data_IF_595728835423
#
_entry.id   IF_595728835423
#
_cell.length_a   1.000
_cell.length_b   1.000
_cell.length_c   1.000
_cell.angle_alpha   90.00
_cell.angle_beta   90.00
_cell.angle_gamma   90.00
#
_symmetry.space_group_name_H-M   'P 1'
#
loop_
_entity.id
_entity.type
_entity.pdbx_description
1 polymer ?
#
# COMPACT_ATOMS: atom_id res chain seq x y z
N UNK A 1 -65.08 -19.54 -1.53
CA UNK A 1 -64.31 -19.42 -0.42
C UNK A 1 -63.00 -19.97 -1.64
N UNK A 2 -61.90 -19.70 -1.99
CA UNK A 2 -61.05 -19.88 -3.04
C UNK A 2 -59.44 -19.80 -2.01
N UNK A 3 -59.21 -21.00 -1.52
CA UNK A 3 -57.85 -20.38 -1.33
C UNK A 3 -56.78 -20.55 -2.24
N UNK A 4 -56.08 -19.36 -2.63
CA UNK A 4 -54.80 -19.18 -2.95
C UNK A 4 -53.83 -20.07 -2.64
N UNK A 5 -53.19 -20.72 -3.30
CA UNK A 5 -51.84 -21.89 -3.07
C UNK A 5 -50.56 -20.71 -3.67
N UNK A 6 -49.97 -20.24 -2.85
CA UNK A 6 -48.69 -19.77 -2.84
C UNK A 6 -47.50 -20.98 -2.88
N UNK A 7 -47.05 -20.82 -3.65
CA UNK A 7 -45.24 -21.66 -3.91
C UNK A 7 -44.50 -21.32 -2.95
N UNK A 8 -44.46 -22.35 -2.41
CA UNK A 8 -42.80 -22.24 -1.54
C UNK A 8 -41.77 -22.50 -2.20
N UNK A 9 -40.83 -21.85 -1.75
CA UNK A 9 -39.29 -22.06 -1.81
C UNK A 9 -38.86 -21.71 -3.29
N UNK A 10 -38.49 -20.54 -3.07
CA UNK A 10 -36.79 -19.88 -4.04
C UNK A 10 -35.85 -20.09 -3.07
N UNK A 11 -35.24 -20.87 -2.88
CA UNK A 11 -34.43 -21.22 -2.07
C UNK A 11 -33.10 -20.13 -2.39
N UNK A 12 -33.03 -18.74 -2.65
CA UNK A 12 -32.19 -18.66 -2.98
C UNK A 12 -30.75 -18.91 -2.08
N UNK A 13 -30.06 -19.92 -2.55
CA UNK A 13 -28.46 -20.63 -2.22
C UNK A 13 -27.64 -18.74 -1.97
N UNK A 14 -27.66 -18.14 -1.43
CA UNK A 14 -26.30 -17.11 -0.92
C UNK A 14 -25.50 -17.85 -0.59
N UNK A 15 -24.56 -17.99 -1.97
CA UNK A 15 -23.40 -18.58 -1.62
C UNK A 15 -21.95 -17.37 -1.20
N UNK A 16 -22.41 -17.95 0.28
CA UNK A 16 -21.47 -16.53 0.63
C UNK A 16 -19.93 -17.40 0.84
N UNK A 17 -19.69 -16.69 -0.57
CA UNK A 17 -18.16 -16.89 -1.37
C UNK A 17 -17.23 -16.47 -0.48
N UNK A 18 -16.31 -17.09 0.20
CA UNK A 18 -15.50 -16.18 1.51
C UNK A 18 -14.42 -15.68 0.86
N UNK A 19 -14.14 -14.53 1.51
CA UNK A 19 -12.80 -13.62 0.77
C UNK A 19 -11.87 -14.32 0.25
N UNK A 20 -11.36 -13.66 -0.55
CA UNK A 20 -9.98 -14.31 -1.02
C UNK A 20 -8.66 -13.81 0.00
N UNK A 21 -7.94 -14.48 0.56
CA UNK A 21 -6.71 -13.98 1.14
C UNK A 21 -5.80 -14.16 0.70
N UNK A 22 -5.50 -15.04 -0.54
CA UNK A 22 -4.21 -15.14 -1.08
C UNK A 22 -4.76 -14.84 -2.78
N UNK A 23 -3.63 -14.18 -3.62
CA UNK A 23 -4.16 -13.82 -4.73
C UNK A 23 -2.39 -13.39 -5.35
N UNK A 24 -2.64 -14.27 -6.71
CA UNK A 24 -1.14 -13.29 -7.28
C UNK A 24 -1.69 -12.15 -8.07
N UNK A 25 -0.38 -11.02 -8.30
CA UNK A 25 -0.44 -10.06 -8.90
C UNK A 25 -1.41 -9.93 -10.51
N UNK A 26 -0.82 -11.05 -11.07
CA UNK A 26 -1.01 -11.00 -12.20
C UNK A 26 -2.64 -11.35 -12.20
N UNK A 27 -3.44 -12.08 -11.56
CA UNK A 27 -4.62 -12.38 -11.50
C UNK A 27 -5.19 -10.97 -11.02
N UNK A 28 -4.50 -10.17 -10.21
CA UNK A 28 -5.36 -8.71 -10.31
C UNK A 28 -5.58 -7.80 -11.45
N UNK A 29 -4.46 -7.94 -11.99
CA UNK A 29 -3.96 -6.65 -12.76
C UNK A 29 -5.80 -7.09 -14.02
N UNK A 30 -6.32 -6.22 -14.15
CA UNK A 30 -7.19 -6.34 -15.13
C UNK A 30 -8.95 -6.19 -14.63
N UNK A 31 -8.63 -6.54 -12.80
CA UNK A 31 -9.83 -6.66 -12.32
C UNK A 31 -10.53 -5.56 -12.15
N UNK A 32 -12.01 -5.43 -12.17
CA UNK A 32 -12.76 -4.38 -11.93
C UNK A 32 -12.83 -3.91 -10.57
N UNK A 33 -12.43 -2.88 -10.24
CA UNK A 33 -12.88 -1.82 -8.53
C UNK A 33 -14.18 -1.26 -8.51
N UNK A 34 -14.84 -1.59 -7.45
CA UNK A 34 -16.33 -1.41 -7.25
C UNK A 34 -16.25 -0.74 -5.75
N UNK A 35 -17.16 0.50 -6.13
CA UNK A 35 -17.33 0.77 -4.60
C UNK A 35 -18.60 0.03 -4.20
N UNK A 36 -19.22 0.52 -2.82
CA UNK A 36 -20.22 -0.18 -1.86
C UNK A 36 -21.65 -0.32 -2.30
N UNK A 37 -21.78 0.64 -3.47
CA UNK A 37 -23.63 0.40 -4.08
C UNK A 37 -22.58 -0.01 -5.59
N UNK A 38 -22.29 -0.96 -5.97
CA UNK A 38 -21.69 -1.31 -6.89
C UNK A 38 -21.16 -0.83 -8.47
N UNK A 39 -21.39 0.52 -8.02
CA UNK A 39 -20.50 1.51 -9.18
C UNK A 39 -18.98 0.76 -9.21
N UNK A 40 -18.51 1.21 -10.76
CA UNK A 40 -17.60 0.85 -11.57
C UNK A 40 -16.99 2.01 -11.40
N UNK A 41 -15.46 1.88 -10.22
CA UNK A 41 -14.50 3.08 -10.12
C UNK A 41 -13.42 2.68 -11.15
N UNK A 42 -13.39 1.49 -11.50
CA UNK A 42 -12.47 1.58 -12.68
C UNK A 42 -11.77 -0.03 -13.02
N UNK A 43 -10.39 -0.29 -13.18
CA UNK A 43 -9.94 -1.34 -13.33
C UNK A 43 -8.53 -1.74 -12.92
N UNK A 44 -8.14 -2.67 -12.20
CA UNK A 44 -6.35 -2.13 -11.70
C UNK A 44 -5.39 -2.40 -12.71
N UNK A 45 -4.97 -2.13 -12.72
CA UNK A 45 -3.27 -2.15 -13.45
C UNK A 45 -2.22 -2.90 -12.86
N UNK A 46 -2.04 -2.58 -11.63
CA UNK A 46 -0.80 -2.92 -11.10
C UNK A 46 -1.25 -2.57 -9.32
N UNK A 47 0.00 -3.54 -8.66
CA UNK A 47 0.17 -3.21 -7.00
C UNK A 47 1.55 -2.89 -6.59
N UNK A 48 1.45 -1.63 -5.62
CA UNK A 48 2.22 -1.03 -5.37
C UNK A 48 2.54 -1.58 -4.41
N UNK A 49 3.97 -1.65 -3.94
CA UNK A 49 4.96 -2.14 -2.93
C UNK A 49 5.47 -1.85 -2.63
N UNK A 50 6.10 -1.26 -1.41
CA UNK A 50 7.23 -1.33 -0.69
C UNK A 50 8.71 -2.43 -0.31
N UNK A 51 9.41 -2.66 -1.09
CA UNK A 51 10.15 -3.68 -0.79
C UNK A 51 11.20 -3.02 0.02
N UNK A 52 11.60 -3.92 1.47
CA UNK A 52 12.42 -4.02 2.45
C UNK A 52 13.77 -5.03 2.18
N UNK A 53 15.06 -4.77 1.93
CA UNK A 53 15.65 -5.17 2.03
C UNK A 53 16.02 -6.32 3.51
N UNK A 54 16.59 -7.73 2.91
CA UNK A 54 16.94 -8.40 4.30
C UNK A 54 15.64 -9.27 5.11
N UNK A 55 15.25 -9.82 3.80
CA UNK A 55 13.77 -10.45 4.70
C UNK A 55 12.70 -9.88 5.03
N UNK A 56 12.68 -8.93 5.76
CA UNK A 56 11.73 -8.25 6.20
C UNK A 56 10.51 -8.14 5.25
N UNK A 57 9.06 -8.05 5.76
CA UNK A 57 8.03 -8.08 5.26
C UNK A 57 7.42 -6.96 3.82
N UNK A 58 7.72 -7.37 2.64
CA UNK A 58 7.27 -6.46 1.87
C UNK A 58 5.83 -6.55 1.95
N UNK A 59 5.15 -5.41 2.12
CA UNK A 59 3.90 -4.99 2.85
C UNK A 59 3.32 -4.27 0.81
N UNK A 60 1.93 -5.08 0.67
CA UNK A 60 1.42 -4.02 -0.58
C UNK A 60 0.80 -2.65 0.29
N UNK A 61 0.91 -1.86 -0.58
CA UNK A 61 0.35 -0.46 -0.18
C UNK A 61 -1.14 0.07 -0.55
N UNK A 62 -0.88 -0.68 -2.14
CA UNK A 62 -1.97 0.18 -2.62
C UNK A 62 -2.23 -1.06 -4.41
N UNK A 63 -3.30 -0.15 -5.18
CA UNK A 63 -3.23 -0.71 -6.13
C UNK A 63 -3.72 0.47 -7.05
N UNK A 64 -2.82 0.24 -8.29
CA UNK A 64 -2.79 1.59 -9.28
C UNK A 64 -4.25 0.78 -10.47
N UNK A 65 -5.55 1.78 -9.87
CA UNK A 65 -6.22 1.88 -10.67
C UNK A 65 -6.21 2.51 -12.13
N UNK A 66 -6.91 2.03 -13.20
CA UNK A 66 -7.34 3.23 -14.19
C UNK A 66 -8.77 3.56 -14.15
N UNK A 67 -8.78 4.78 -13.72
CA UNK A 67 -10.30 5.10 -14.42
C UNK A 67 -10.55 5.69 -15.62
N UNK A 68 -12.30 6.54 -15.82
CA UNK A 68 -12.37 6.84 -16.59
C UNK A 68 -10.88 8.08 -17.35
N UNK A 69 -11.07 7.95 -18.74
CA UNK A 69 -10.04 8.78 -19.53
C UNK A 69 -8.39 8.16 -19.21
N UNK A 70 -8.23 7.00 -19.19
CA UNK A 70 -6.99 6.00 -18.87
C UNK A 70 -5.91 6.85 -17.84
N UNK A 71 -6.89 7.77 -16.98
CA UNK A 71 -6.28 7.93 -15.86
C UNK A 71 -5.82 7.41 -15.00
N UNK A 72 -4.64 6.74 -14.35
CA UNK A 72 -4.53 5.87 -13.03
C UNK A 72 -4.24 6.87 -11.73
N UNK A 73 -4.61 5.88 -11.23
CA UNK A 73 -5.03 6.67 -9.28
C UNK A 73 -4.69 5.57 -9.20
N UNK A 74 -3.96 6.34 -7.54
CA UNK A 74 -3.28 5.40 -6.19
C UNK A 74 -4.64 5.11 -5.78
N UNK A 75 -5.23 3.36 -5.42
CA UNK A 75 -6.11 3.22 -4.88
C UNK A 75 -5.29 2.46 -2.81
N UNK A 76 -5.32 3.06 -2.21
CA UNK A 76 -5.06 2.37 -0.89
C UNK A 76 -5.29 0.93 -0.43
N UNK A 77 -4.60 0.24 -0.32
CA UNK A 77 -5.16 -1.57 0.17
C UNK A 77 -6.02 -1.28 1.60
N UNK A 78 -6.08 -0.46 2.43
CA UNK A 78 -6.75 -0.17 3.46
C UNK A 78 -8.51 -0.19 2.63
N UNK A 79 -8.11 0.53 1.93
CA UNK A 79 -10.17 0.86 1.46
C UNK A 79 -10.47 -0.09 0.58
N UNK A 80 -10.13 -1.54 0.44
CA UNK A 80 -10.17 -3.02 0.10
C UNK A 80 -10.75 -3.65 0.52
N UNK A 81 -12.36 -4.05 1.30
CA UNK A 81 -13.05 -4.55 1.68
C UNK A 81 -12.83 -6.15 1.25
N UNK A 82 -13.11 -6.00 0.07
CA UNK A 82 -12.95 -8.33 -0.12
C UNK A 82 -12.28 -8.05 -1.59
N UNK A 83 -11.81 -8.99 -1.90
CA UNK A 83 -10.92 -9.00 -3.14
C UNK A 83 -11.79 -10.67 -3.50
N UNK A 84 -13.12 -10.46 -4.44
CA UNK A 84 -13.70 -11.72 -5.09
C UNK A 84 -13.07 -12.30 -6.25
N UNK A 85 -13.79 -13.51 -7.04
CA UNK A 85 -12.77 -13.85 -8.13
C UNK A 85 -13.19 -13.12 -9.25
N UNK A 86 -13.52 -12.33 -9.26
CA UNK A 86 -13.69 -11.12 -10.73
C UNK A 86 -13.90 -9.85 -10.58
N UNK A 87 -14.03 -9.45 -8.96
CA UNK A 87 -13.60 -8.03 -8.80
C UNK A 87 -13.61 -7.78 -7.24
N UNK A 88 -12.62 -6.40 -7.53
CA UNK A 88 -12.14 -5.92 -5.81
C UNK A 88 -13.48 -5.03 -5.28
N UNK A 89 -13.99 -5.44 -4.25
CA UNK A 89 -15.34 -4.44 -3.45
C UNK A 89 -14.62 -3.55 -2.54
N UNK A 90 -14.95 -2.45 -2.63
CA UNK A 90 -14.03 -0.91 -1.73
C UNK A 90 -15.02 -1.03 -0.38
N UNK A 91 -14.60 -0.44 0.71
CA UNK A 91 -15.22 -0.12 1.99
C UNK A 91 -15.99 1.25 1.76
N UNK A 92 -15.42 2.38 0.59
CA UNK A 92 -15.75 3.43 0.37
C UNK A 92 -16.29 3.50 -1.47
N UNK A 93 -16.92 4.28 -2.04
CA UNK A 93 -17.12 4.87 -3.21
C UNK A 93 -16.46 5.85 -3.45
N UNK A 94 -16.10 6.84 -2.65
CA UNK A 94 -15.27 8.00 -2.42
C UNK A 94 -13.49 7.74 -2.88
N UNK A 95 -13.11 8.12 -4.12
CA UNK A 95 -11.57 7.85 -4.39
C UNK A 95 -10.99 9.21 -5.10
N UNK A 96 -9.47 9.13 -4.71
CA UNK A 96 -9.12 10.26 -4.45
C UNK A 96 -8.66 9.70 -6.72
N UNK A 97 -9.04 10.86 -7.42
CA UNK A 97 -8.60 11.22 -8.83
C UNK A 97 -7.06 11.15 -9.21
N UNK A 98 -6.13 11.61 -7.68
CA UNK A 98 -4.76 11.66 -8.33
C UNK A 98 -4.42 11.29 -9.13
N UNK A 99 -3.24 11.62 -9.72
CA UNK A 99 -2.55 10.86 -11.18
C UNK A 99 -1.46 9.84 -9.78
N UNK A 100 -1.13 8.89 -10.27
CA UNK A 100 -0.64 7.95 -9.65
C UNK A 100 0.97 8.05 -10.01
N UNK A 101 1.55 8.24 -9.01
CA UNK A 101 3.01 8.65 -9.53
C UNK A 101 3.58 7.94 -8.48
N UNK A 102 5.06 6.78 -8.50
CA UNK A 102 5.45 6.00 -7.59
C UNK A 102 7.10 6.55 -7.03
N UNK A 103 6.72 6.09 -5.30
CA UNK A 103 7.39 7.58 -4.57
C UNK A 103 8.95 6.47 -4.59
N UNK A 104 9.77 7.63 -4.11
CA UNK A 104 10.95 6.79 -3.51
C UNK A 104 11.13 5.85 -2.73
N UNK A 105 11.45 4.33 -3.54
CA UNK A 105 11.13 2.96 -2.46
C UNK A 105 10.07 2.23 -2.92
N UNK A 106 9.01 2.82 -3.31
CA UNK A 106 7.63 2.20 -3.88
C UNK A 106 8.31 1.51 -5.59
N UNK A 107 7.83 0.10 -5.89
CA UNK A 107 7.94 -0.33 -7.07
C UNK A 107 6.77 -1.21 -7.43
N UNK A 108 6.59 -0.64 -8.50
CA UNK A 108 4.80 -1.58 -8.87
C UNK A 108 5.09 -3.50 -9.12
N UNK A 109 4.26 -4.37 -9.04
CA UNK A 109 4.43 -5.89 -9.24
C UNK A 109 5.14 -5.96 -10.61
N UNK A 110 3.50 -5.76 -11.54
CA UNK A 110 3.89 -5.87 -13.04
C UNK A 110 4.77 -4.92 -13.83
N UNK A 111 5.16 -4.07 -13.51
CA UNK A 111 5.61 -3.01 -14.60
C UNK A 111 6.93 -3.34 -14.06
N UNK A 112 7.40 -3.24 -12.74
CA UNK A 112 8.92 -3.46 -12.09
C UNK A 112 9.51 -4.44 -11.78
N UNK A 113 8.56 -5.88 -11.16
CA UNK A 113 9.50 -6.69 -10.22
C UNK A 113 8.85 -7.88 -11.58
N UNK A 114 7.68 -8.49 -12.04
CA UNK A 114 7.64 -8.99 -12.71
C UNK A 114 8.25 -9.18 -14.36
N UNK A 115 9.50 -10.10 -14.48
CA UNK A 115 10.06 -9.82 -15.53
C UNK A 115 11.56 -9.53 -15.15
N UNK A 116 11.90 -8.88 -13.58
CA UNK A 116 13.12 -8.68 -13.33
C UNK A 116 13.78 -9.99 -12.93
N UNK A 117 15.10 -9.79 -13.27
CA UNK A 117 15.64 -11.44 -12.65
C UNK A 117 16.16 -11.13 -10.52
N UNK A 118 16.23 -11.80 -10.37
CA UNK A 118 16.92 -12.05 -9.20
C UNK A 118 17.36 -13.54 -8.71
N UNK A 119 18.01 -13.16 -7.66
CA UNK A 119 18.86 -14.33 -7.07
C UNK A 119 17.61 -15.21 -5.79
N UNK A 120 17.64 -16.28 -5.88
CA UNK A 120 16.60 -17.72 -4.99
C UNK A 120 18.09 -18.29 -4.29
N UNK A 121 17.90 -18.11 -2.66
CA UNK A 121 18.62 -19.06 -1.84
C UNK A 121 17.59 -20.07 -0.91
N UNK A 122 16.97 -21.07 -1.95
CA UNK A 122 16.10 -22.30 -1.59
C UNK A 122 16.68 -24.01 -1.34
N UNK A 123 16.09 -23.97 -0.04
CA UNK A 123 17.01 -25.28 0.18
C UNK A 123 16.80 -26.57 -0.91
N UNK A 124 15.31 -26.43 -1.35
CA UNK A 124 14.71 -27.72 -2.05
C UNK A 124 15.17 -27.30 -3.48
N UNK A 125 15.15 -26.07 -3.95
CA UNK A 125 16.14 -25.33 -5.31
C UNK A 125 17.31 -25.17 -5.29
N UNK A 126 18.23 -26.31 -5.34
CA UNK A 126 19.70 -26.23 -5.01
C UNK A 126 20.39 -26.15 -6.37
N UNK A 127 19.71 -26.53 -7.88
CA UNK A 127 20.07 -25.99 -9.20
C UNK A 127 19.37 -24.84 -9.57
N UNK A 128 19.14 -23.82 -8.79
CA UNK A 128 19.04 -22.66 -9.05
C UNK A 128 19.97 -21.43 -7.85
N UNK A 129 20.07 -22.07 -7.16
CA UNK A 129 21.17 -21.70 -6.00
C UNK A 129 22.46 -21.18 -6.67
N UNK A 130 22.61 -19.57 -6.16
CA UNK A 130 23.48 -18.55 -7.03
C UNK A 130 23.17 -17.90 -8.22
N UNK A 131 22.25 -18.28 -9.01
CA UNK A 131 21.68 -18.39 -10.83
C UNK A 131 20.44 -17.23 -10.52
N UNK A 132 21.04 -15.97 -11.63
CA UNK A 132 19.57 -15.40 -11.49
C UNK A 132 18.36 -15.78 -12.21
N UNK A 133 17.54 -15.69 -11.74
CA UNK A 133 16.15 -16.23 -11.89
C UNK A 133 15.40 -14.96 -12.69
N UNK A 134 14.38 -15.28 -13.37
CA UNK A 134 13.31 -14.30 -14.09
C UNK A 134 11.99 -14.25 -13.11
N UNK A 135 11.20 -13.56 -12.57
CA UNK A 135 9.97 -12.97 -11.53
C UNK A 135 8.97 -13.67 -12.55
N UNK A 136 8.08 -14.30 -12.61
CA UNK A 136 7.24 -14.79 -13.50
C UNK A 136 5.74 -14.18 -12.69
N UNK A 137 5.48 -14.17 -11.26
CA UNK A 137 4.51 -13.51 -10.77
C UNK A 137 4.85 -13.44 -9.13
N UNK A 138 3.80 -12.79 -8.08
CA UNK A 138 4.13 -12.35 -6.85
C UNK A 138 2.67 -12.52 -6.38
N UNK A 139 2.84 -13.40 -5.29
CA UNK A 139 1.36 -13.70 -4.67
C UNK A 139 1.93 -12.88 -3.34
N UNK A 140 0.29 -12.13 -3.24
CA UNK A 140 0.22 -11.47 -2.10
C UNK A 140 -1.00 -12.14 -0.73
N UNK A 141 -0.56 -12.23 0.41
CA UNK A 141 -1.55 -12.72 1.09
C UNK A 141 -1.80 -12.08 2.18
N UNK A 142 -3.32 -11.90 2.64
CA UNK A 142 -3.96 -11.08 3.63
C UNK A 142 -4.17 -11.71 5.20
N UNK A 143 -2.74 -10.84 6.28
CA UNK A 143 -2.84 -11.09 7.14
C UNK A 143 -3.77 -11.20 8.57
N UNK A 144 -3.85 -11.73 9.61
CA UNK A 144 -4.75 -11.75 10.42
C UNK A 144 -5.13 -10.01 10.60
N UNK A 145 -4.11 -9.55 10.59
CA UNK A 145 -4.34 -7.88 10.73
C UNK A 145 -4.84 -6.83 9.62
N UNK A 146 -5.29 -7.78 8.72
CA UNK A 146 -6.23 -7.39 7.79
C UNK A 146 -5.24 -6.68 6.81
N UNK A 147 -3.57 -6.50 6.65
CA UNK A 147 -2.68 -6.33 5.99
C UNK A 147 -2.44 -6.77 4.73
N UNK A 148 -1.82 -6.79 3.89
CA UNK A 148 -1.26 -7.45 2.24
C UNK A 148 0.17 -7.71 2.51
N UNK A 149 0.73 -9.08 2.48
CA UNK A 149 1.72 -8.76 2.11
C UNK A 149 1.98 -10.13 0.86
N UNK A 150 3.52 -9.54 0.58
CA UNK A 150 4.27 -10.42 0.12
C UNK A 150 4.36 -12.01 0.07
N UNK A 151 3.84 -13.20 -0.21
CA UNK A 151 4.29 -13.92 0.66
C UNK A 151 5.34 -14.63 0.22
N UNK A 152 5.09 -15.35 -1.22
CA UNK A 152 5.24 -16.28 -2.08
C UNK A 152 5.57 -15.39 -3.90
N UNK A 153 7.00 -16.07 -4.27
CA UNK A 153 7.33 -15.79 -5.82
C UNK A 153 7.04 -16.69 -6.75
N UNK A 154 6.57 -16.81 -7.96
CA UNK A 154 7.02 -17.93 -8.74
C UNK A 154 7.52 -16.93 -9.44
N UNK A 155 9.02 -17.95 -10.14
CA UNK A 155 9.96 -17.78 -10.94
C UNK A 155 10.40 -18.85 -11.87
N UNK A 156 10.44 -18.61 -13.03
CA UNK A 156 11.22 -19.30 -14.12
C UNK A 156 12.33 -19.77 -13.70
N UNK A 157 12.74 -21.34 -13.59
CA UNK A 157 13.96 -22.16 -13.97
C UNK A 157 14.38 -21.95 -14.83
N UNK A 158 15.68 -23.09 -15.57
CA UNK A 158 16.80 -22.61 -16.41
C UNK A 158 15.39 -22.75 -17.83
N UNK A 159 15.93 -22.01 -18.99
CA UNK A 159 14.93 -22.18 -20.07
C UNK A 159 15.82 -22.88 -20.93
N UNK A 160 14.43 -23.92 -21.51
CA UNK A 160 15.43 -25.52 -22.20
C UNK A 160 16.07 -25.49 -23.19
N UNK A 161 16.83 -25.48 -24.19
CA UNK A 161 17.69 -25.54 -25.31
C UNK A 161 16.38 -25.11 -26.50
N UNK A 162 15.28 -25.37 -26.12
CA UNK A 162 14.41 -25.25 -27.24
C UNK A 162 13.52 -24.38 -27.22
N UNK A 163 13.18 -23.13 -26.95
CA UNK A 163 11.98 -22.14 -27.37
C UNK A 163 10.82 -22.64 -26.39
N UNK A 164 10.62 -23.28 -25.10
CA UNK A 164 9.47 -23.01 -24.13
C UNK A 164 10.57 -22.43 -22.96
N UNK A 165 9.25 -21.60 -22.23
CA UNK A 165 9.40 -20.76 -21.16
C UNK A 165 9.99 -21.74 -19.77
N UNK A 166 10.92 -22.04 -19.16
CA UNK A 166 11.42 -23.12 -18.03
C UNK A 166 10.67 -23.06 -17.30
N UNK A 167 10.60 -23.99 -16.71
CA UNK A 167 9.77 -24.72 -15.17
C UNK A 167 9.45 -23.91 -14.22
N UNK A 168 8.13 -23.45 -14.08
CA UNK A 168 7.68 -22.61 -12.66
C UNK A 168 8.09 -23.34 -11.36
N UNK A 169 8.62 -22.62 -10.76
CA UNK A 169 9.15 -22.61 -9.08
C UNK A 169 7.98 -21.61 -8.25
N UNK A 170 7.41 -21.99 -7.38
CA UNK A 170 6.96 -21.19 -6.15
C UNK A 170 8.21 -21.16 -4.96
N UNK A 171 8.56 -20.12 -4.66
CA UNK A 171 9.32 -19.71 -3.47
C UNK A 171 8.93 -18.78 -2.48
N UNK A 172 9.30 -19.06 -1.08
CA UNK A 172 8.71 -18.24 -0.06
C UNK A 172 9.29 -16.73 -0.70
N UNK A 173 8.76 -15.48 -0.40
CA UNK A 173 9.50 -13.94 -0.84
C UNK A 173 10.75 -13.87 0.00
N UNK A 174 10.90 -14.59 1.13
CA UNK A 174 12.21 -14.82 2.26
C UNK A 174 13.77 -15.27 2.01
N UNK A 175 13.28 -15.93 0.72
CA UNK A 175 14.35 -16.78 -0.24
C UNK A 175 14.76 -15.94 -1.40
N UNK A 176 14.34 -14.70 -1.80
CA UNK A 176 14.80 -14.26 -2.91
C UNK A 176 15.08 -12.78 -2.52
N UNK A 177 16.75 -12.76 -2.89
CA UNK A 177 17.69 -11.75 -3.11
C UNK A 177 17.91 -11.37 -4.69
N UNK A 178 18.19 -9.72 -4.08
CA UNK A 178 18.73 -9.28 -5.65
C UNK A 178 17.44 -8.12 -6.37
N UNK A 179 16.97 -7.56 -5.52
CA UNK A 179 15.42 -6.83 -5.66
C UNK A 179 16.13 -5.52 -5.32
N UNK A 180 16.54 -4.68 -6.24
CA UNK A 180 17.03 -3.21 -5.95
C UNK A 180 15.66 -2.17 -6.66
N UNK A 181 15.61 -1.21 -6.03
CA UNK A 181 14.62 -0.45 -6.20
C UNK A 181 15.78 0.56 -6.60
N UNK A 182 15.40 0.64 -8.20
CA UNK A 182 16.41 2.10 -8.65
C UNK A 182 16.38 3.23 -8.28
N UNK A 183 17.69 3.27 -7.33
CA UNK A 183 17.33 4.46 -6.75
C UNK A 183 18.07 4.32 -5.09
N UNK A 184 18.44 3.06 -5.15
CA UNK A 184 18.98 2.51 -3.96
C UNK A 184 20.17 2.67 -3.72
N UNK A 185 20.79 3.75 -4.09
CA UNK A 185 22.48 3.87 -3.81
C UNK A 185 23.37 4.35 -2.43
N UNK A 186 21.94 4.95 -1.48
CA UNK A 186 22.48 5.62 -0.55
C UNK A 186 21.92 4.76 0.93
N UNK A 187 21.06 3.91 1.13
CA UNK A 187 20.64 3.28 2.17
C UNK A 187 20.61 1.90 2.79
N UNK A 188 21.77 1.40 2.84
CA UNK A 188 21.76 -0.49 3.43
C UNK A 188 21.56 0.16 5.15
N UNK A 189 21.96 1.50 5.51
CA UNK A 189 22.10 1.83 6.67
C UNK A 189 20.75 2.35 7.12
N UNK A 190 19.86 3.17 6.09
CA UNK A 190 18.39 3.66 6.44
C UNK A 190 17.75 2.38 6.32
N UNK A 191 17.43 1.72 5.63
CA UNK A 191 16.89 0.50 5.19
C UNK A 191 16.95 -0.46 6.38
N UNK A 192 18.05 -0.63 7.03
CA UNK A 192 18.48 -1.60 8.25
C UNK A 192 17.72 -0.86 9.38
N UNK A 193 17.95 0.25 9.42
CA UNK A 193 16.70 1.26 10.55
C UNK A 193 15.56 0.78 10.60
N UNK A 194 15.00 1.11 9.20
CA UNK A 194 13.24 0.64 8.76
C UNK A 194 13.50 -0.42 9.39
N UNK A 195 13.58 -1.93 9.15
CA UNK A 195 13.76 -2.54 9.10
C UNK A 195 13.55 -3.60 10.60
N UNK A 196 14.15 -2.33 11.31
CA UNK A 196 14.45 -2.49 12.98
C UNK A 196 12.78 -1.87 13.51
N UNK A 197 12.49 -0.59 12.78
CA UNK A 197 11.28 -0.35 13.49
C UNK A 197 9.82 -1.31 12.73
N UNK A 198 9.51 -2.37 12.22
CA UNK A 198 8.73 -2.95 12.00
C UNK A 198 8.34 -4.20 13.34
N UNK A 199 9.05 -4.06 14.57
CA UNK A 199 9.01 -4.56 15.79
C UNK A 199 8.67 -3.49 16.57
N UNK A 200 8.89 -2.21 16.53
CA UNK A 200 8.65 -0.79 17.49
C UNK A 200 7.53 -0.51 17.47
N UNK A 201 6.95 0.09 18.55
CA UNK A 201 6.09 0.68 18.92
C UNK A 201 6.33 2.32 18.48
N UNK A 202 5.28 2.76 17.50
CA UNK A 202 5.28 4.33 17.06
C UNK A 202 6.13 5.42 18.23
N UNK A 203 5.53 5.25 19.13
CA UNK A 203 6.37 6.27 20.33
C UNK A 203 7.71 5.98 20.42
N UNK A 204 8.03 4.34 20.64
CA UNK A 204 9.54 4.14 20.07
C UNK A 204 10.68 5.06 19.20
N UNK A 205 10.32 4.22 17.93
CA UNK A 205 10.13 5.41 16.98
C UNK A 205 10.35 6.27 16.97
N UNK A 206 9.59 7.28 17.43
CA UNK A 206 9.03 8.60 17.62
C UNK A 206 10.84 9.40 18.29
N UNK A 207 10.75 8.90 19.03
CA UNK A 207 12.29 9.14 20.36
C UNK A 207 13.13 8.75 19.64
N UNK A 208 13.56 7.70 18.56
CA UNK A 208 14.64 7.83 17.94
C UNK A 208 14.47 8.68 16.49
N UNK A 209 13.54 8.92 16.30
CA UNK A 209 13.73 10.33 15.00
C UNK A 209 13.67 11.67 15.56
N UNK A 210 12.73 11.20 16.74
CA UNK A 210 13.33 13.30 17.86
C UNK A 210 14.98 12.98 18.07
N UNK A 211 15.75 12.32 17.65
CA UNK A 211 17.34 12.05 18.17
C UNK A 211 18.01 12.26 16.79
N UNK A 212 17.85 12.08 15.98
CA UNK A 212 18.15 11.96 14.57
C UNK A 212 18.20 13.47 13.92
N UNK A 213 19.70 13.50 13.18
CA UNK A 213 19.63 15.15 12.41
C UNK A 213 18.40 15.33 11.49
N UNK A 214 18.25 16.30 10.96
CA UNK A 214 17.09 16.72 10.16
C UNK A 214 16.94 16.38 8.68
N UNK A 215 18.59 16.05 8.31
CA UNK A 215 18.15 15.43 6.87
C UNK A 215 18.14 13.86 7.19
N UNK A 216 18.84 13.01 7.93
CA UNK A 216 18.25 11.98 8.01
C UNK A 216 16.63 11.44 8.90
N UNK A 217 16.55 12.20 9.07
CA UNK A 217 14.97 11.71 9.88
C UNK A 217 14.07 12.02 8.83
N UNK A 218 14.48 13.16 7.85
CA UNK A 218 13.46 13.06 6.24
C UNK A 218 13.58 12.18 5.55
N UNK A 219 15.31 11.44 5.33
CA UNK A 219 15.50 10.07 4.76
C UNK A 219 14.60 8.96 5.04
N UNK A 220 14.58 9.24 6.08
CA UNK A 220 13.92 8.10 6.97
C UNK A 220 12.18 8.15 7.18
N UNK A 221 12.15 9.11 7.23
CA UNK A 221 10.11 9.38 6.88
C UNK A 221 10.22 9.52 5.62
N UNK A 222 10.83 9.59 4.46
CA UNK A 222 10.67 9.28 2.88
C UNK A 222 10.61 7.60 2.42
N UNK A 223 11.03 6.70 3.32
CA UNK A 223 10.81 5.77 2.94
C UNK A 223 10.11 4.85 4.03
N UNK A 224 9.57 5.25 4.95
CA UNK A 224 8.38 4.65 5.40
C UNK A 224 6.87 4.74 4.46
N UNK A 225 6.23 3.73 5.16
CA UNK A 225 4.81 3.81 4.79
C UNK A 225 3.83 4.61 5.11
N UNK A 226 2.69 5.52 4.46
CA UNK A 226 1.98 6.61 5.14
C UNK A 226 1.06 6.22 6.21
N UNK A 227 0.58 5.05 6.74
CA UNK A 227 0.42 4.72 7.85
C UNK A 227 0.88 5.21 8.72
N UNK A 228 2.14 4.38 8.65
CA UNK A 228 3.25 4.28 9.85
C UNK A 228 3.89 5.41 10.25
N UNK A 229 3.77 6.39 8.91
CA UNK A 229 4.46 7.28 8.95
C UNK A 229 2.87 8.65 10.62
N UNK A 230 1.78 8.56 9.77
CA UNK A 230 0.94 8.67 10.46
C UNK A 230 1.21 8.51 12.07
N UNK A 231 1.27 7.32 12.17
CA UNK A 231 1.34 6.65 13.46
C UNK A 231 2.31 7.35 14.38
N UNK A 232 3.10 7.28 13.96
CA UNK A 232 5.03 7.68 14.15
C UNK A 232 4.82 9.49 14.57
N UNK A 233 3.78 10.20 13.68
CA UNK A 233 3.82 11.99 14.00
C UNK A 233 3.25 12.03 14.98
N UNK A 234 1.84 11.07 15.35
CA UNK A 234 0.63 11.48 16.33
C UNK A 234 1.79 11.46 17.41
N UNK A 235 2.92 11.06 17.54
CA UNK A 235 3.81 10.62 18.69
C UNK A 235 4.91 11.49 19.09
N UNK A 236 4.90 12.29 18.39
CA UNK A 236 6.05 13.59 18.03
C UNK A 236 5.37 15.11 18.62
N UNK A 237 6.61 15.72 18.90
CA UNK A 237 6.10 16.89 19.34
C UNK A 237 5.80 17.99 18.49
N UNK A 238 4.88 19.11 18.43
CA UNK A 238 4.26 19.56 17.39
C UNK A 238 4.88 20.00 16.48
N UNK A 239 5.97 20.82 16.91
CA UNK A 239 6.92 21.67 16.02
C UNK A 239 8.38 20.51 15.18
N UNK A 240 8.38 19.56 15.21
CA UNK A 240 8.34 18.17 14.82
C UNK A 240 7.85 17.38 13.94
N UNK A 241 6.20 17.31 14.40
CA UNK A 241 5.53 17.12 12.97
C UNK A 241 5.46 17.82 12.00
N UNK A 242 4.86 19.24 12.49
CA UNK A 242 5.08 20.05 11.53
C UNK A 242 6.32 20.21 10.18
N UNK A 243 7.37 20.07 10.77
CA UNK A 243 8.68 19.95 10.20
C UNK A 243 8.92 18.74 9.11
N UNK A 244 8.35 17.88 9.82
CA UNK A 244 8.58 16.61 9.00
C UNK A 244 7.36 16.84 7.76
N UNK A 245 6.19 17.01 7.96
CA UNK A 245 5.06 17.48 7.20
C UNK A 245 5.37 18.69 6.25
N UNK A 246 6.23 19.38 6.10
CA UNK A 246 6.65 20.64 5.34
C UNK A 246 7.72 20.15 4.80
N UNK A 247 8.56 18.82 4.86
CA UNK A 247 9.91 18.52 4.18
C UNK A 247 9.13 17.29 3.12
N UNK A 248 7.96 16.82 3.90
CA UNK A 248 7.30 16.06 2.09
C UNK A 248 7.09 16.70 1.02
N UNK A 249 7.16 15.91 0.42
CA UNK A 249 5.99 16.35 -1.33
C UNK A 249 4.74 16.61 -0.74
N UNK A 250 4.05 17.79 -1.04
CA UNK A 250 2.86 17.85 -0.45
C UNK A 250 1.63 17.38 -0.97
N UNK A 251 1.57 16.39 -1.71
CA UNK A 251 0.92 15.34 -2.30
C UNK A 251 0.78 14.36 -1.31
N UNK A 252 2.28 14.06 -0.64
CA UNK A 252 2.25 12.82 0.08
C UNK A 252 2.00 13.46 2.13
N UNK A 253 2.59 14.60 1.80
CA UNK A 253 1.99 15.35 3.31
C UNK A 253 0.46 14.73 3.28
N UNK A 254 -0.55 15.50 1.90
CA UNK A 254 -1.48 15.22 2.11
C UNK A 254 -2.26 13.38 2.49
N UNK A 255 -1.76 12.84 2.13
CA UNK A 255 -2.08 11.21 1.99
C UNK A 255 -1.95 10.47 3.79
N UNK A 256 -0.76 11.60 4.25
CA UNK A 256 -0.03 11.03 5.50
C UNK A 256 -1.36 11.56 6.59
N UNK A 257 -1.81 12.73 6.13
CA UNK A 257 -2.78 13.51 7.08
C UNK A 257 -4.20 12.63 7.04
N UNK A 258 -4.08 12.13 6.27
CA UNK A 258 -5.68 11.35 5.33
C UNK A 258 -5.88 10.40 6.81
N UNK A 259 -4.26 9.66 7.14
CA UNK A 259 -3.89 8.30 7.68
C UNK A 259 -4.21 8.25 9.32
N UNK A 260 -3.86 9.72 9.32
CA UNK A 260 -4.18 10.96 11.01
C UNK A 260 -5.29 10.31 11.92
N UNK A 261 -5.24 10.43 13.24
CA UNK A 261 -6.80 10.59 13.41
C UNK A 261 -7.32 12.13 13.22
N UNK A 262 -8.79 12.49 12.85
CA UNK A 262 -9.07 13.45 12.71
C UNK A 262 -8.72 14.61 13.33
N UNK A 263 -8.38 14.89 14.68
CA UNK A 263 -8.04 15.35 15.79
C UNK A 263 -6.19 16.26 15.82
N UNK A 264 -5.44 15.06 15.37
CA UNK A 264 -4.42 15.32 15.62
C UNK A 264 -4.10 15.56 14.11
N UNK A 265 -4.71 15.59 12.70
CA UNK A 265 -4.76 16.13 11.96
C UNK A 265 -4.61 17.49 12.00
N UNK A 266 -6.00 18.03 12.68
CA UNK A 266 -6.54 19.68 12.64
C UNK A 266 -5.63 19.85 14.03
N UNK A 267 -5.12 19.30 14.82
CA UNK A 267 -3.62 20.49 15.55
C UNK A 267 -2.46 20.35 14.91
N UNK A 268 -2.12 19.34 13.99
CA UNK A 268 -0.70 19.51 13.06
C UNK A 268 -1.23 20.61 11.81
N UNK A 269 -2.28 20.68 11.29
CA UNK A 269 -2.66 21.97 9.86
C UNK A 269 -2.56 22.98 10.54
N UNK A 270 -3.24 23.02 12.32
CA UNK A 270 -3.30 24.15 12.90
C UNK A 270 -1.75 25.13 13.05
N UNK A 271 -0.74 23.95 13.21
CA UNK A 271 0.63 24.34 13.40
C UNK A 271 1.33 25.02 12.07
N UNK A 272 0.86 24.79 10.87
CA UNK A 272 1.45 25.02 9.70
C UNK A 272 1.27 26.86 8.96
N UNK A 273 1.61 27.40 8.15
CA UNK A 273 1.04 28.62 7.63
C UNK A 273 -0.34 28.01 6.90
N UNK A 274 -1.08 29.08 7.02
CA UNK A 274 -2.67 29.15 6.24
C UNK A 274 -2.96 29.00 5.09
N UNK A 275 -1.82 29.30 4.59
CA UNK A 275 -1.95 28.68 2.89
C UNK A 275 -1.56 27.65 2.68
N UNK A 276 -0.70 26.77 3.25
CA UNK A 276 -0.07 25.17 3.32
C UNK A 276 -1.56 24.54 3.94
N UNK A 277 -2.10 24.59 5.18
CA UNK A 277 -2.71 24.14 5.43
C UNK A 277 -4.19 23.98 4.70
N UNK A 278 -4.91 25.50 3.93
CA UNK A 278 -5.67 25.11 3.00
C UNK A 278 -5.19 24.11 1.50
N UNK A 279 -4.23 24.63 1.17
CA UNK A 279 -3.68 23.37 0.05
C UNK A 279 -3.53 21.76 -0.22
N UNK A 280 -3.53 21.66 1.49
CA UNK A 280 -3.16 20.21 2.20
C UNK A 280 -4.64 19.12 2.46
N UNK A 281 -5.68 20.74 2.74
CA UNK A 281 -6.73 19.99 2.69
C UNK A 281 -7.95 19.87 1.44
N UNK A 282 -7.44 20.94 0.23
CA UNK A 282 -8.23 20.58 -0.73
C UNK A 282 -7.47 19.17 -1.23
N UNK A 283 -6.11 19.23 -1.21
CA UNK A 283 -5.72 17.63 -1.68
C UNK A 283 -6.05 16.22 -1.01
N UNK A 284 -6.15 16.83 -0.02
CA UNK A 284 -6.88 15.09 1.10
C UNK A 284 -8.52 14.89 0.28
N UNK A 285 -8.35 13.29 0.31
CA UNK A 285 -9.76 12.85 0.04
C UNK A 285 -11.06 13.61 1.22
N UNK A 286 -12.61 14.16 -0.06
CA UNK A 286 -13.45 14.79 1.03
C UNK A 286 -13.62 13.99 1.94
N UNK A 287 -13.63 12.65 1.80
CA UNK A 287 -14.59 12.19 3.05
C UNK A 287 -13.65 12.21 4.22
N UNK A 288 -12.53 12.36 4.50
CA UNK A 288 -11.02 12.62 4.98
C UNK A 288 -11.15 14.16 5.57
N UNK A 289 -11.12 14.75 4.51
CA UNK A 289 -10.87 16.11 5.10
C UNK A 289 -12.58 16.88 5.64
N UNK A 290 -13.06 15.93 5.82
CA UNK A 290 -14.33 17.14 6.11
C UNK A 290 -14.58 16.96 7.64
N UNK A 291 -13.92 15.84 8.50
CA UNK A 291 -13.76 15.77 9.94
C UNK A 291 -13.41 16.86 9.93
N UNK A 292 -11.75 16.78 9.78
CA UNK A 292 -10.69 17.70 9.90
C UNK A 292 -11.07 19.52 9.81
N UNK A 293 -11.88 19.58 8.99
CA UNK A 293 -12.23 21.37 8.53
C UNK A 293 -13.01 21.44 9.68
N UNK A 294 -14.20 20.09 10.23
CA UNK A 294 -14.52 20.46 11.30
C UNK A 294 -14.20 21.14 12.78
N UNK A 295 -13.19 20.14 13.33
CA UNK A 295 -12.62 20.64 13.96
C UNK A 295 -11.28 21.67 14.20
N UNK A 296 -10.96 22.62 12.87
CA UNK A 296 -10.28 23.39 13.10
C UNK A 296 -11.26 24.74 12.81
N UNK A 297 -12.40 24.72 12.19
CA UNK A 297 -13.53 25.36 12.71
C UNK A 297 -14.15 25.70 14.22
N UNK A 298 -13.52 24.42 15.17
CA UNK A 298 -14.37 25.03 16.19
C UNK A 298 -13.22 24.92 16.91
N UNK A 299 -11.71 25.28 17.00
CA UNK A 299 -10.67 25.51 17.69
C UNK A 299 -10.77 26.64 18.42
N UNK A 300 -10.89 26.66 19.82
CA UNK A 300 -10.79 27.93 20.51
C UNK A 300 -10.11 29.45 20.76
N UNK A 301 -8.96 29.03 19.27
CA UNK A 301 -8.28 30.83 18.82
C UNK A 301 -8.96 31.40 18.33
N UNK A 302 -10.29 31.60 17.84
CA UNK A 302 -10.81 32.64 16.96
C UNK A 302 -11.47 33.23 17.95
N UNK A 303 -11.04 33.82 19.43
CA UNK A 303 -11.72 35.24 19.67
C UNK A 303 -10.53 35.91 20.12
#
# INVERSE_FOLDING_TARGET
>A
MQLLHVPTGVLVHLVTMSPITKVYAGRLAGMVVRGPDTEVIGRVRDVVVIVRPNGHVTRALGLVVEVVNNRRIFLPMLRVASIEPQEIMLVSGSVSLRAFKPRTGELTIVGDLVGSKVQVDDPELENLHGRPVEIADIELERTRTRDWIVSRVAVFGEKPKFGRRGSLHVVPWSHVHGITAAGAGQSDKVAELIARFDNMRPADIASLLRAMPAAERQTVAEQLDDERLADILQELPDDRQAELIEALAIERAAVVLEEMDPDDAADLLGELPDDKADVLLELMDPEESAPVRRLMDFSPDTV
#
